data_IF_896775947582
#
_entry.id   IF_896775947582
#
_cell.length_a   1.000
_cell.length_b   1.000
_cell.length_c   1.000
_cell.angle_alpha   90.00
_cell.angle_beta   90.00
_cell.angle_gamma   90.00
#
_symmetry.space_group_name_H-M   'P 1'
#
loop_
_entity.id
_entity.type
_entity.pdbx_description
1 polymer ?
#
# COMPACT_ATOMS: atom_id res chain seq x y z
N UNK A 1 17.32 15.92 1.96
CA UNK A 1 16.33 15.08 2.07
C UNK A 1 14.99 15.70 2.33
N UNK A 2 14.12 15.67 1.76
CA UNK A 2 12.60 16.46 2.34
C UNK A 2 11.65 15.99 2.99
N UNK A 3 10.71 16.95 4.02
CA UNK A 3 9.94 16.82 4.77
C UNK A 3 8.54 16.00 3.91
N UNK A 4 8.35 16.74 2.92
CA UNK A 4 7.75 16.05 2.33
C UNK A 4 7.40 14.80 1.44
N UNK A 5 8.16 14.16 1.60
CA UNK A 5 8.56 13.20 0.76
C UNK A 5 8.30 12.11 1.96
N UNK A 6 7.57 11.94 3.58
CA UNK A 6 6.97 11.45 4.25
C UNK A 6 5.79 11.73 4.28
N UNK A 7 5.33 12.81 3.30
CA UNK A 7 3.30 12.40 3.39
C UNK A 7 2.82 10.88 3.57
N UNK A 8 2.73 10.02 2.26
CA UNK A 8 2.80 8.86 2.32
C UNK A 8 2.47 8.17 3.52
N UNK A 9 3.99 8.20 4.23
CA UNK A 9 3.83 7.57 5.39
C UNK A 9 2.97 8.14 6.39
N UNK A 10 2.66 9.57 6.00
CA UNK A 10 1.81 10.02 7.61
C UNK A 10 0.11 9.35 7.02
N UNK A 11 0.31 9.21 5.86
CA UNK A 11 -1.06 9.24 5.00
C UNK A 11 -1.16 7.83 5.50
N UNK A 12 -0.41 6.96 5.59
CA UNK A 12 -0.50 5.32 5.68
C UNK A 12 -0.65 4.97 7.40
N UNK A 13 -0.15 5.89 8.09
CA UNK A 13 -0.29 5.65 9.57
C UNK A 13 -2.20 6.76 9.97
N UNK A 14 -2.62 7.55 9.37
CA UNK A 14 -3.78 7.98 9.44
C UNK A 14 -5.18 6.63 9.11
N UNK A 15 -4.36 5.95 7.96
CA UNK A 15 -5.25 4.96 7.46
C UNK A 15 -5.44 3.73 8.32
N UNK A 16 -4.07 3.71 8.78
CA UNK A 16 -3.91 2.11 9.36
C UNK A 16 -4.74 2.42 10.87
N UNK A 17 -4.21 3.77 11.56
CA UNK A 17 -4.58 4.21 12.89
C UNK A 17 -6.27 3.94 13.05
N UNK A 18 -7.26 3.73 11.72
CA UNK A 18 -8.64 3.38 12.34
C UNK A 18 -8.70 1.84 11.38
N UNK A 19 -7.87 1.63 10.79
CA UNK A 19 -8.17 0.21 10.58
C UNK A 19 -8.42 -1.00 11.38
N UNK A 20 -9.50 -2.00 11.64
CA UNK A 20 -9.74 -2.96 12.50
C UNK A 20 -8.01 -3.61 12.35
N UNK A 21 -7.15 -3.90 13.42
CA UNK A 21 -6.26 -4.80 13.09
C UNK A 21 -6.77 -6.33 13.74
N UNK A 22 -7.06 -7.31 13.26
CA UNK A 22 -7.60 -8.95 12.67
C UNK A 22 -6.41 -9.22 12.61
N UNK A 23 -5.25 -9.95 13.18
CA UNK A 23 -4.00 -10.50 12.30
C UNK A 23 -5.23 -12.08 11.95
N UNK A 24 -4.88 -12.18 10.64
CA UNK A 24 -5.09 -13.44 10.43
C UNK A 24 -4.39 -15.12 10.81
N UNK A 25 -5.18 -15.61 11.31
CA UNK A 25 -4.87 -17.12 12.25
C UNK A 25 -4.15 -18.04 11.33
N UNK A 26 -3.69 -19.18 11.83
CA UNK A 26 -2.75 -20.15 10.71
C UNK A 26 -3.56 -20.64 9.56
N UNK A 27 -4.94 -21.10 10.49
CA UNK A 27 -5.95 -21.56 9.39
C UNK A 27 -6.23 -21.17 8.54
N UNK A 28 -6.61 -19.22 8.73
CA UNK A 28 -7.19 -18.66 8.25
C UNK A 28 -5.87 -18.42 6.63
N UNK A 29 -4.71 -18.43 6.78
CA UNK A 29 -3.31 -18.66 6.35
C UNK A 29 -3.37 -19.61 5.61
N UNK A 30 -3.95 -20.81 6.01
CA UNK A 30 -3.86 -22.64 4.89
C UNK A 30 -5.06 -21.66 4.14
N UNK A 31 -5.97 -21.47 4.74
CA UNK A 31 -7.31 -21.31 3.48
C UNK A 31 -6.75 -20.16 2.66
N UNK A 32 -5.94 -19.28 2.56
CA UNK A 32 -5.85 -18.45 1.56
C UNK A 32 -4.81 -19.31 0.56
N UNK A 33 -3.44 -19.73 1.08
CA UNK A 33 -2.76 -20.28 0.55
C UNK A 33 -3.10 -21.71 -0.63
N UNK A 34 -4.36 -22.48 0.08
CA UNK A 34 -5.21 -24.01 -0.72
C UNK A 34 -6.17 -22.82 -1.75
N UNK A 35 -6.82 -21.52 -1.40
CA UNK A 35 -7.95 -20.97 -2.80
C UNK A 35 -6.54 -20.58 -3.76
N UNK A 36 -5.21 -20.24 -3.78
CA UNK A 36 -4.30 -19.90 -4.38
C UNK A 36 -3.49 -21.36 -5.43
N UNK A 37 -3.93 -22.47 -4.63
CA UNK A 37 -3.29 -23.32 -4.89
C UNK A 37 -1.41 -22.86 -5.06
N UNK A 38 -1.47 -22.46 -4.30
CA UNK A 38 0.49 -22.14 -3.96
C UNK A 38 0.92 -22.55 -2.49
N UNK A 39 2.47 -23.28 -2.90
CA UNK A 39 3.04 -23.36 -1.77
C UNK A 39 3.22 -22.06 -0.87
N UNK A 40 3.23 -22.49 0.60
CA UNK A 40 3.34 -21.18 1.41
C UNK A 40 4.78 -20.11 1.16
N UNK A 41 5.25 -20.37 0.67
CA UNK A 41 7.09 -19.53 0.49
C UNK A 41 6.88 -19.39 -1.17
N UNK A 42 5.89 -18.94 -1.84
CA UNK A 42 6.32 -18.92 -3.41
C UNK A 42 5.28 -16.96 -3.23
N UNK A 43 5.94 -16.30 -3.87
CA UNK A 43 5.46 -15.12 -4.34
C UNK A 43 4.21 -15.51 -5.01
N UNK A 44 3.17 -15.05 -5.15
CA UNK A 44 1.86 -15.38 -6.27
C UNK A 44 2.23 -14.39 -7.56
N UNK A 45 3.23 -13.44 -7.42
CA UNK A 45 3.28 -12.32 -8.76
C UNK A 45 4.31 -12.84 -9.53
N UNK A 46 5.88 -13.81 -9.06
CA UNK A 46 6.92 -13.83 -9.47
C UNK A 46 7.23 -15.34 -9.55
N UNK A 47 6.88 -15.44 -8.41
CA UNK A 47 7.31 -17.07 -8.39
C UNK A 47 8.78 -17.28 -7.30
N UNK A 48 9.00 -16.10 -6.61
CA UNK A 48 10.73 -16.06 -5.80
C UNK A 48 10.21 -16.40 -4.63
N UNK A 49 10.66 -16.53 -3.45
CA UNK A 49 10.22 -16.69 -2.44
C UNK A 49 9.87 -15.34 -1.88
N UNK A 50 8.84 -16.18 -1.12
CA UNK A 50 7.62 -14.87 -0.92
C UNK A 50 8.53 -14.66 1.10
N UNK A 51 8.32 -13.02 1.37
CA UNK A 51 8.59 -12.66 2.39
C UNK A 51 8.10 -12.69 3.56
N UNK A 52 6.68 -11.72 2.25
CA UNK A 52 5.91 -10.55 3.29
C UNK A 52 4.51 -11.31 2.77
N UNK A 53 3.37 -10.87 3.26
CA UNK A 53 1.65 -11.02 2.81
C UNK A 53 1.79 -9.47 2.30
N UNK A 54 1.28 -9.44 0.87
CA UNK A 54 0.39 -8.15 0.28
C UNK A 54 -0.30 -8.08 0.47
N UNK A 55 -1.36 -7.28 0.57
CA UNK A 55 -2.31 -6.70 0.41
C UNK A 55 -2.81 -6.52 -1.17
N UNK A 56 -3.78 -7.61 -1.82
CA UNK A 56 -4.30 -7.79 -3.08
C UNK A 56 -5.03 -6.84 -3.57
N UNK A 57 -5.96 -5.99 -3.20
CA UNK A 57 -6.83 -5.14 -3.22
C UNK A 57 -5.72 -3.86 -2.11
N UNK A 58 -5.69 -2.48 -2.88
CA UNK A 58 -4.87 -1.16 -1.97
C UNK A 58 -5.88 -1.14 -0.78
N UNK A 59 -5.31 -0.78 0.61
CA UNK A 59 -6.08 -0.83 1.47
C UNK A 59 -6.08 1.06 1.61
N UNK A 60 -5.35 1.60 0.90
CA UNK A 60 -5.09 3.24 0.46
C UNK A 60 -5.12 3.28 -0.78
N UNK A 61 -6.20 4.36 -0.89
CA UNK A 61 -6.46 4.81 -2.37
C UNK A 61 -6.73 6.46 -2.34
N UNK A 62 -6.25 7.54 -3.27
CA UNK A 62 -6.56 9.10 -3.24
C UNK A 62 -5.99 9.40 -1.73
N UNK A 63 -5.32 8.91 -0.76
CA UNK A 63 -4.89 9.25 0.56
C UNK A 63 -6.47 8.98 1.51
N UNK A 64 -6.93 8.20 1.03
CA UNK A 64 -8.20 7.80 1.87
C UNK A 64 -8.20 6.28 2.18
N UNK A 65 -8.67 5.64 3.24
CA UNK A 65 -9.31 3.75 3.22
C UNK A 65 -9.93 3.76 1.68
N UNK A 66 -9.60 2.48 1.43
CA UNK A 66 -10.25 2.21 0.18
C UNK A 66 -11.73 1.53 0.46
N UNK A 67 -11.86 1.12 1.71
CA UNK A 67 -12.65 0.56 2.15
C UNK A 67 -12.29 -0.90 2.17
N UNK A 68 -11.01 -1.84 2.09
CA UNK A 68 -10.99 -2.96 2.07
C UNK A 68 -9.91 -2.99 3.77
N UNK A 69 -10.16 -3.90 3.38
CA UNK A 69 -8.97 -4.18 5.50
C UNK A 69 -8.31 -5.65 4.94
N UNK A 70 -7.27 -4.86 6.19
CA UNK A 70 -6.19 -6.33 6.10
C UNK A 70 -6.72 -7.66 6.92
N UNK A 71 -7.50 -8.12 5.86
CA UNK A 71 -8.09 -9.43 5.69
C UNK A 71 -7.61 -10.43 5.23
N UNK A 72 -7.81 -11.78 6.23
CA UNK A 72 -6.61 -12.96 4.88
C UNK A 72 -7.47 -13.23 3.79
N UNK A 73 -8.21 -12.86 3.43
CA UNK A 73 -8.73 -12.91 1.74
C UNK A 73 -8.44 -11.63 1.24
N UNK A 74 -7.77 -11.08 1.51
CA UNK A 74 -7.65 -9.81 0.52
C UNK A 74 -5.99 -10.15 0.94
N UNK A 75 -5.52 -11.01 1.75
CA UNK A 75 -3.33 -11.15 1.62
C UNK A 75 -3.14 -12.14 0.67
N UNK A 76 -2.42 -11.60 0.26
CA UNK A 76 -1.41 -13.23 -0.74
C UNK A 76 0.42 -13.01 -0.19
N UNK A 77 0.73 -14.29 -0.90
CA UNK A 77 2.29 -14.19 -0.62
C UNK A 77 2.80 -13.51 -1.43
N UNK A 78 3.69 -12.66 -1.24
CA UNK A 78 4.56 -11.79 -2.24
C UNK A 78 6.13 -11.50 -1.46
N UNK A 79 6.88 -11.57 -2.09
CA UNK A 79 7.96 -11.03 -2.09
C UNK A 79 8.43 -9.67 -2.25
N UNK A 80 9.32 -9.05 -1.09
CA UNK A 80 9.34 -7.47 -1.12
C UNK A 80 9.45 -6.81 -2.26
N UNK A 81 10.24 -7.19 -3.06
CA UNK A 81 10.56 -6.31 -4.73
C UNK A 81 9.06 -6.18 -5.26
N UNK A 82 7.94 -7.42 -5.54
CA UNK A 82 6.90 -7.05 -6.15
C UNK A 82 5.65 -6.36 -4.94
N UNK A 83 6.00 -6.60 -3.94
CA UNK A 83 5.11 -5.85 -2.91
C UNK A 83 5.34 -4.24 -3.33
N UNK A 84 6.83 -3.89 -2.88
CA UNK A 84 6.81 -2.37 -2.85
C UNK A 84 6.93 -1.55 -4.34
N UNK A 85 6.96 -2.83 -4.86
CA UNK A 85 6.96 -2.32 -6.37
C UNK A 85 5.32 -2.01 -7.18
N UNK A 86 4.56 -3.03 -6.45
CA UNK A 86 2.76 -2.97 -6.60
C UNK A 86 2.83 -1.24 -5.93
N UNK A 87 2.94 -1.29 -4.37
CA UNK A 87 2.76 0.30 -3.92
C UNK A 87 1.15 0.61 -3.85
N UNK A 88 -0.08 -0.31 -3.82
CA UNK A 88 -1.40 0.06 -3.60
C UNK A 88 -2.13 0.12 -4.80
N UNK A 89 -1.05 0.02 -6.05
CA UNK A 89 -1.51 -0.07 -7.09
C UNK A 89 -2.84 -1.22 -7.37
N UNK A 90 -3.51 -1.22 -8.11
CA UNK A 90 -4.71 -2.41 -8.48
C UNK A 90 -3.54 -3.85 -9.50
N UNK A 91 -3.78 -4.96 -8.77
CA UNK A 91 -2.85 -5.76 -8.84
C UNK A 91 -2.92 -5.68 -10.17
N UNK A 92 -4.21 -6.11 -11.39
CA UNK A 92 -3.85 -6.93 -12.27
C UNK A 92 -3.42 -5.84 -13.54
N UNK A 93 -3.67 -4.48 -13.13
CA UNK A 93 -3.07 -3.20 -14.03
C UNK A 93 -1.47 -3.05 -13.05
N UNK A 94 -1.00 -3.83 -12.54
CA UNK A 94 -0.05 -3.51 -11.70
C UNK A 94 0.65 -4.56 -12.69
N UNK A 95 0.24 -5.76 -12.66
CA UNK A 95 0.77 -6.87 -13.38
C UNK A 95 1.13 -6.97 -14.73
N UNK A 96 0.26 -6.66 -15.28
CA UNK A 96 0.45 -6.10 -16.73
C UNK A 96 1.25 -4.76 -17.44
N UNK A 97 1.47 -3.66 -16.38
CA UNK A 97 2.13 -2.24 -16.75
C UNK A 97 3.22 -2.63 -16.94
N UNK A 98 3.90 -1.46 -16.85
CA UNK A 98 4.96 -1.26 -17.36
C UNK A 98 6.41 -0.71 -16.21
N UNK A 99 6.07 -0.94 -14.69
CA UNK A 99 6.55 -0.83 -13.81
C UNK A 99 7.65 -1.63 -13.66
N UNK A 100 9.26 -1.21 -13.69
CA UNK A 100 10.23 -1.86 -14.02
C UNK A 100 10.34 -3.61 -13.16
N UNK A 101 9.70 -3.65 -11.97
CA UNK A 101 9.33 -4.91 -10.63
C UNK A 101 7.77 -6.15 -11.45
N UNK A 102 7.64 -5.03 -12.07
CA UNK A 102 6.47 -5.81 -12.36
C UNK A 102 6.64 -7.29 -13.51
N UNK A 103 5.56 -8.06 -12.88
CA UNK A 103 5.64 -9.57 -13.53
C UNK A 103 6.08 -9.65 -15.41
N UNK A 104 5.27 -8.41 -16.10
CA UNK A 104 5.16 -8.33 -17.40
C UNK A 104 6.55 -7.29 -17.69
N UNK A 105 7.27 -6.62 -17.09
CA UNK A 105 8.26 -6.22 -17.49
C UNK A 105 9.38 -7.01 -16.55
N UNK A 106 9.64 -7.99 -16.24
CA UNK A 106 9.89 -8.81 -16.02
C UNK A 106 10.39 -9.88 -16.64
N UNK A 107 9.18 -10.45 -17.85
CA UNK A 107 8.80 -11.05 -18.75
C UNK A 107 8.61 -12.69 -18.14
N UNK A 108 7.96 -12.72 -16.66
CA UNK A 108 7.44 -14.04 -16.11
C UNK A 108 6.50 -14.74 -16.70
N UNK A 109 6.97 -15.73 -17.43
CA UNK A 109 6.22 -16.96 -18.21
C UNK A 109 5.09 -17.31 -17.96
N UNK A 110 4.99 -17.76 -16.74
CA UNK A 110 3.68 -17.87 -16.86
C UNK A 110 2.43 -16.87 -15.78
N UNK A 111 2.49 -15.61 -16.51
CA UNK A 111 1.73 -14.46 -15.99
C UNK A 111 0.30 -14.55 -16.22
N UNK A 112 -0.18 -15.10 -17.59
CA UNK A 112 -1.76 -15.75 -17.57
C UNK A 112 -2.25 -16.39 -16.29
N UNK A 113 -1.59 -17.87 -16.71
CA UNK A 113 -2.08 -18.04 -15.27
C UNK A 113 -1.96 -18.14 -13.71
N UNK A 114 -1.09 -17.01 -13.48
CA UNK A 114 -0.93 -16.03 -12.10
C UNK A 114 -2.43 -15.12 -12.36
N UNK A 115 -2.29 -14.52 -13.49
CA UNK A 115 -3.47 -13.79 -13.16
C UNK A 115 -4.69 -14.42 -12.83
N UNK A 116 -4.88 -15.71 -13.80
CA UNK A 116 -6.46 -16.74 -13.58
C UNK A 116 -6.14 -16.62 -12.76
N UNK A 117 -5.65 -17.72 -11.33
CA UNK A 117 -5.41 -17.77 -9.99
C UNK A 117 -5.76 -16.54 -9.30
N UNK A 118 -5.14 -15.43 -9.23
CA UNK A 118 -5.63 -14.32 -8.50
C UNK A 118 -6.73 -13.65 -8.74
N UNK A 119 -7.48 -13.74 -9.94
CA UNK A 119 -9.05 -13.84 -10.09
C UNK A 119 -10.05 -14.68 -9.39
N UNK A 120 -9.46 -15.88 -9.35
CA UNK A 120 -10.25 -17.05 -8.70
C UNK A 120 -10.23 -17.16 -7.31
N UNK A 121 -8.95 -16.63 -7.27
CA UNK A 121 -8.86 -15.84 -5.37
C UNK A 121 -9.55 -14.86 -4.95
N UNK A 122 -9.86 -13.87 -5.73
CA UNK A 122 -10.11 -12.99 -5.78
C UNK A 122 -11.74 -12.79 -5.57
N UNK A 123 -12.67 -13.80 -6.34
CA UNK A 123 -13.59 -14.76 -6.34
C UNK A 123 -13.96 -15.35 -5.15
N UNK A 124 -13.13 -16.07 -4.41
CA UNK A 124 -13.29 -17.14 -3.61
C UNK A 124 -13.40 -16.21 -2.56
N UNK A 125 -12.33 -15.08 -2.16
CA UNK A 125 -12.36 -14.19 -0.94
C UNK A 125 -13.93 -13.23 -0.31
N UNK A 126 -14.38 -12.83 -1.95
CA UNK A 126 -15.65 -12.54 -2.17
C UNK A 126 -15.88 -10.63 -1.04
N UNK A 127 -14.53 -10.57 -0.97
CA UNK A 127 -14.64 -9.04 0.02
C UNK A 127 -15.13 -7.97 -0.53
N UNK A 128 -16.18 -7.86 0.32
CA UNK A 128 -16.55 -6.24 -0.11
C UNK A 128 -15.99 -5.35 0.84
N UNK A 129 -16.18 -3.76 0.15
CA UNK A 129 -15.77 -2.49 0.51
C UNK A 129 -16.61 -1.86 1.72
N UNK A 130 -16.10 -2.04 3.31
CA UNK A 130 -16.56 -1.31 4.05
C UNK A 130 -16.92 0.49 3.85
N UNK A 131 -18.16 0.85 3.62
CA UNK A 131 -18.40 2.33 3.85
C UNK A 131 -18.19 2.73 5.63
N UNK A 132 -16.70 3.27 5.68
CA UNK A 132 -16.57 3.36 7.31
C UNK A 132 -17.15 4.72 7.14
N UNK A 133 -17.27 5.74 6.22
CA UNK A 133 -18.38 7.35 6.66
C UNK A 133 -19.40 7.25 7.19
N UNK A 134 -20.08 6.04 6.74
CA UNK A 134 -21.37 5.50 6.78
C UNK A 134 -21.45 5.38 8.54
N UNK A 135 -20.68 4.11 8.64
CA UNK A 135 -20.47 3.57 9.73
C UNK A 135 -20.03 4.39 10.78
N UNK A 136 -19.10 5.24 10.76
CA UNK A 136 -18.47 5.78 12.19
C UNK A 136 -19.59 7.66 12.16
N UNK A 137 -20.29 7.73 11.39
CA UNK A 137 -20.82 8.87 11.27
C UNK A 137 -20.21 10.12 9.93
N UNK A 138 -20.29 10.53 9.33
CA UNK A 138 -19.69 11.94 8.43
C UNK A 138 -19.51 12.78 9.44
N UNK A 139 -19.83 13.48 9.92
CA UNK A 139 -18.97 14.15 10.85
C UNK A 139 -18.43 14.25 11.57
N UNK A 140 -17.91 13.06 12.37
CA UNK A 140 -16.68 12.35 12.68
C UNK A 140 -15.80 12.30 11.69
N UNK A 141 -16.01 11.07 10.58
CA UNK A 141 -15.22 11.30 9.37
C UNK A 141 -14.61 12.72 9.08
N UNK A 142 -15.47 13.37 8.66
CA UNK A 142 -14.85 14.42 8.02
C UNK A 142 -13.94 15.22 8.92
N UNK A 143 -14.23 15.40 10.35
CA UNK A 143 -13.62 16.03 11.61
C UNK A 143 -12.18 15.53 11.45
N UNK A 144 -11.96 13.61 11.79
CA UNK A 144 -10.51 12.94 11.40
C UNK A 144 -9.92 13.61 9.90
N UNK A 145 -10.38 13.27 9.45
CA UNK A 145 -9.99 13.79 7.76
C UNK A 145 -9.08 15.14 7.44
N UNK A 146 -10.04 15.91 8.14
CA UNK A 146 -9.59 17.31 8.23
C UNK A 146 -7.97 17.24 9.01
N UNK A 147 -7.78 16.49 10.15
CA UNK A 147 -6.34 16.64 10.75
C UNK A 147 -5.49 16.16 9.89
N UNK A 148 -5.69 15.15 9.13
CA UNK A 148 -4.44 14.62 7.70
C UNK A 148 -4.17 16.32 7.05
N UNK A 149 -5.05 16.86 6.59
CA UNK A 149 -5.14 17.89 5.73
C UNK A 149 -4.28 19.15 6.50
N UNK A 150 -4.19 19.33 7.57
CA UNK A 150 -4.25 20.08 8.07
C UNK A 150 -2.52 20.41 8.70
N UNK A 151 -2.08 18.73 8.84
CA UNK A 151 -0.66 18.17 9.11
C UNK A 151 0.04 18.13 7.81
N UNK A 152 -0.83 18.02 6.66
CA UNK A 152 -0.20 18.02 5.43
C UNK A 152 0.42 19.14 5.21
N UNK A 153 -0.57 20.09 5.09
CA UNK A 153 -0.09 21.94 5.45
C UNK A 153 0.89 22.31 6.41
N UNK A 154 1.36 21.85 7.31
CA UNK A 154 2.31 22.37 7.75
C UNK A 154 3.35 21.73 7.76
N UNK A 155 3.04 20.26 6.69
CA UNK A 155 5.07 19.62 6.32
C UNK A 155 5.49 20.70 5.01
N UNK A 156 4.49 21.04 4.03
CA UNK A 156 4.73 21.74 3.19
C UNK A 156 5.52 23.19 3.55
N UNK A 157 4.58 24.01 4.81
CA UNK A 157 5.10 25.29 5.46
C UNK A 157 6.79 24.88 6.24
N UNK A 158 6.85 23.98 6.35
CA UNK A 158 8.04 23.42 7.10
C UNK A 158 9.37 23.10 6.39
N UNK A 159 9.01 22.54 4.82
CA UNK A 159 9.32 22.28 3.68
C UNK A 159 10.22 23.42 3.21
N UNK A 160 8.94 24.66 3.22
CA UNK A 160 9.70 26.44 2.45
C UNK A 160 10.68 26.41 3.69
N UNK A 161 10.02 26.73 4.74
CA UNK A 161 11.06 27.28 5.79
C UNK A 161 12.51 26.69 5.85
N UNK A 162 13.02 25.25 5.63
CA UNK A 162 13.84 24.49 5.83
C UNK A 162 14.25 24.74 4.38
N UNK A 163 13.63 25.31 3.62
CA UNK A 163 14.78 25.67 2.11
C UNK A 163 15.53 26.85 2.50
N UNK A 164 14.64 27.84 2.69
CA UNK A 164 15.21 28.94 2.92
C UNK A 164 15.85 29.20 3.97
N UNK A 165 16.20 28.56 5.37
CA UNK A 165 17.21 28.15 6.55
C UNK A 165 18.13 27.41 5.71
N UNK A 166 18.26 26.24 4.45
CA UNK A 166 19.17 26.17 4.25
C UNK A 166 20.16 27.04 2.93
N UNK A 167 19.19 27.76 2.33
CA UNK A 167 20.09 28.25 1.53
C UNK A 167 20.74 29.75 2.10
N UNK A 168 19.97 30.31 3.44
CA UNK A 168 20.95 31.19 4.02
C UNK A 168 22.18 30.98 4.86
N UNK A 169 21.84 29.55 5.70
CA UNK A 169 23.27 28.77 5.75
C UNK A 169 24.53 28.35 4.33
N UNK A 170 23.83 28.08 3.40
CA UNK A 170 25.15 28.16 2.04
C UNK A 170 25.32 29.28 2.13
N UNK A 171 24.87 30.45 1.90
CA UNK A 171 25.32 31.64 1.79
C UNK A 171 25.92 32.45 3.00
N UNK A 172 25.77 31.81 3.62
CA UNK A 172 27.14 32.46 5.09
C UNK A 172 28.32 32.05 5.27
N UNK A 173 27.81 30.34 4.77
CA UNK A 173 29.31 29.57 4.62
C UNK A 173 30.23 29.74 3.77
N UNK A 174 29.53 29.96 1.82
CA UNK A 174 30.47 30.44 1.06
C UNK A 174 31.10 31.88 1.00
N UNK A 175 30.82 32.85 1.87
CA UNK A 175 30.97 34.16 2.35
C UNK A 175 32.61 34.04 2.84
N UNK A 176 32.46 32.85 3.80
CA UNK A 176 33.69 32.95 4.97
C UNK A 176 34.78 32.35 4.15
N UNK A 177 34.69 31.81 2.61
CA UNK A 177 35.77 31.35 2.26
C UNK A 177 36.58 32.25 0.84
#
# INVERSE_FOLDING_TARGET
MKITSRTSSVTNGFVQAILPDIPPTEQDRAAALAALGLPPHQCVYCGDQATDWDHLRPIVINKRPSGYLTDYRNLVPACGPCNQSKSGQNWKSWMTGKATRSPASRNIIDLQARIARLEAYERWGDVDEVDFATLVGKDRWEAYWAKLVIIEGLMRQAQAEADAIRALISTKLHRES
#
